data_IF_062497140193
#
_entry.id   IF_062497140193
#
_cell.length_a   1.000
_cell.length_b   1.000
_cell.length_c   1.000
_cell.angle_alpha   90.00
_cell.angle_beta   90.00
_cell.angle_gamma   90.00
#
_symmetry.space_group_name_H-M   'P 1'
#
loop_
_entity.id
_entity.type
_entity.pdbx_description
1 polymer ?
#
# COMPACT_ATOMS: atom_id res chain seq x y z
N UNK A 1 35.34 -15.06 32.31
CA UNK A 1 35.70 -14.73 31.21
C UNK A 1 34.29 -13.55 31.06
N UNK A 2 34.50 -12.70 32.02
CA UNK A 2 33.05 -11.77 31.58
C UNK A 2 33.76 -10.01 31.43
N UNK A 3 33.94 -9.64 30.33
CA UNK A 3 34.36 -8.40 29.87
C UNK A 3 34.63 -8.02 28.48
N UNK A 4 33.91 -7.85 27.65
CA UNK A 4 34.37 -7.51 26.01
C UNK A 4 33.00 -7.33 24.95
N UNK A 5 31.90 -6.75 25.72
CA UNK A 5 30.66 -6.70 25.02
C UNK A 5 29.91 -5.31 25.16
N UNK A 6 30.62 -4.02 25.66
CA UNK A 6 30.27 -3.20 25.79
C UNK A 6 30.63 -2.09 24.92
N UNK A 7 31.79 -2.54 24.24
CA UNK A 7 32.44 -1.12 22.95
C UNK A 7 31.99 -1.05 21.79
N UNK A 8 31.13 -2.21 21.50
CA UNK A 8 30.74 -2.34 19.89
C UNK A 8 28.93 -1.24 19.93
N UNK A 9 28.47 -1.29 21.44
CA UNK A 9 27.29 -0.36 21.08
C UNK A 9 27.57 0.87 20.48
N UNK A 10 28.15 1.73 21.18
CA UNK A 10 28.69 3.33 21.09
C UNK A 10 29.02 4.08 19.74
N UNK A 11 29.77 2.82 18.71
CA UNK A 11 30.11 3.97 17.19
C UNK A 11 28.36 3.88 16.63
N UNK A 12 27.84 2.50 16.45
CA UNK A 12 26.44 2.32 15.67
C UNK A 12 25.61 3.52 16.56
N UNK A 13 25.39 3.58 17.61
CA UNK A 13 24.52 5.08 18.03
C UNK A 13 24.75 6.05 17.33
N UNK A 14 26.22 6.43 17.39
CA UNK A 14 26.45 7.46 17.18
C UNK A 14 26.61 7.77 15.82
N UNK A 15 26.32 6.68 14.77
CA UNK A 15 26.10 6.99 13.21
C UNK A 15 25.06 7.04 13.27
N UNK A 16 23.89 6.24 13.67
CA UNK A 16 22.35 6.65 13.24
C UNK A 16 22.16 7.74 13.86
N UNK A 17 22.27 8.82 15.05
CA UNK A 17 22.70 9.89 14.92
C UNK A 17 22.94 10.97 14.32
N UNK A 18 23.76 10.69 13.19
CA UNK A 18 24.69 11.56 12.15
C UNK A 18 24.99 11.01 11.13
N UNK A 19 23.86 10.64 10.23
CA UNK A 19 23.24 10.81 9.24
C UNK A 19 22.03 11.29 8.68
N UNK A 20 22.38 13.04 8.96
CA UNK A 20 22.02 14.05 8.88
C UNK A 20 22.72 15.32 8.05
N UNK A 21 23.28 15.08 7.47
CA UNK A 21 24.10 15.96 6.82
C UNK A 21 23.42 17.20 6.54
N UNK A 22 22.63 18.26 7.10
CA UNK A 22 21.98 19.55 6.73
C UNK A 22 23.62 20.19 6.56
N UNK A 23 23.50 20.83 5.35
CA UNK A 23 24.01 21.25 4.15
C UNK A 23 23.47 22.94 5.05
N UNK A 24 23.71 23.69 6.10
CA UNK A 24 23.20 25.08 6.35
C UNK A 24 22.22 25.10 7.92
N UNK A 25 23.56 25.26 8.77
CA UNK A 25 23.01 25.55 10.19
C UNK A 25 22.23 26.63 10.30
N UNK A 26 21.25 26.93 10.15
CA UNK A 26 19.76 27.30 10.94
C UNK A 26 20.04 27.13 12.64
N UNK A 27 19.97 28.00 13.58
CA UNK A 27 20.18 27.77 14.21
C UNK A 27 18.92 27.63 15.56
N UNK A 28 18.91 26.45 16.06
CA UNK A 28 18.17 25.73 17.08
C UNK A 28 16.62 26.75 17.17
N UNK A 29 15.53 26.85 16.89
CA UNK A 29 15.08 28.10 17.08
C UNK A 29 14.24 27.85 18.74
N UNK A 30 14.35 28.45 19.10
CA UNK A 30 13.49 28.86 20.69
C UNK A 30 12.02 28.58 20.69
N UNK A 31 11.44 27.27 21.43
CA UNK A 31 9.96 27.04 21.52
C UNK A 31 9.24 28.26 21.76
N UNK A 32 7.96 27.93 20.71
CA UNK A 32 7.09 28.68 21.01
C UNK A 32 7.20 30.24 20.41
N UNK A 33 8.66 30.29 19.97
CA UNK A 33 9.03 31.83 19.06
C UNK A 33 8.88 31.56 17.45
N UNK A 34 7.81 32.60 16.61
CA UNK A 34 7.60 32.62 15.15
C UNK A 34 8.95 33.31 14.79
N UNK A 35 9.21 33.05 13.70
CA UNK A 35 10.38 33.95 12.49
C UNK A 35 9.64 33.30 11.57
N UNK A 36 10.53 34.47 10.41
CA UNK A 36 10.49 34.06 9.51
C UNK A 36 11.60 33.31 8.55
N UNK A 37 11.37 32.38 7.69
CA UNK A 37 12.05 31.89 7.17
C UNK A 37 12.08 31.19 5.38
N UNK A 38 12.64 30.79 4.57
CA UNK A 38 12.27 30.16 3.26
C UNK A 38 12.36 28.70 3.51
N UNK A 39 11.04 28.15 2.84
CA UNK A 39 10.98 26.90 3.16
C UNK A 39 12.60 26.20 1.39
N UNK A 40 12.89 25.48 1.85
CA UNK A 40 13.65 25.40 0.72
C UNK A 40 13.09 23.77 -0.01
N UNK A 41 14.26 23.33 -0.98
CA UNK A 41 14.02 22.01 -1.80
C UNK A 41 14.47 20.99 -1.14
N UNK A 42 13.66 20.04 -1.09
CA UNK A 42 13.87 18.57 -0.38
C UNK A 42 13.15 17.67 -1.48
N UNK A 43 13.44 16.96 -0.06
CA UNK A 43 12.70 15.64 -0.56
C UNK A 43 11.01 15.29 -0.83
N UNK A 44 10.37 16.35 0.05
CA UNK A 44 9.17 15.90 -0.33
C UNK A 44 8.77 17.22 -0.95
N UNK A 45 9.63 18.41 -1.26
CA UNK A 45 9.14 19.56 -1.96
C UNK A 45 9.87 20.36 -3.15
N UNK A 46 9.58 20.30 -4.08
CA UNK A 46 10.10 21.13 -5.24
C UNK A 46 10.46 22.66 -5.30
N UNK A 47 9.33 23.20 -4.29
CA UNK A 47 8.89 24.60 -4.30
C UNK A 47 10.14 25.42 -3.45
N UNK A 48 9.89 26.22 -3.41
CA UNK A 48 10.83 27.54 -2.23
C UNK A 48 9.71 28.75 -2.25
N UNK A 49 9.17 28.94 -1.22
CA UNK A 49 8.44 29.73 -0.47
C UNK A 49 9.11 30.39 0.92
N UNK A 50 8.22 31.75 1.20
CA UNK A 50 8.58 32.00 2.61
C UNK A 50 7.70 31.80 3.34
N UNK A 51 8.22 31.26 4.67
CA UNK A 51 7.34 30.85 5.71
C UNK A 51 7.13 31.92 7.18
N UNK A 52 6.07 31.57 7.64
CA UNK A 52 6.34 32.20 9.61
C UNK A 52 6.78 30.46 9.96
N UNK A 53 7.44 30.09 10.67
CA UNK A 53 8.06 28.95 11.09
C UNK A 53 7.55 29.22 12.62
N UNK A 54 7.47 28.04 13.56
CA UNK A 54 7.10 27.73 14.69
C UNK A 54 7.36 26.37 15.42
N UNK A 55 8.10 26.09 16.40
CA UNK A 55 8.33 24.79 16.95
C UNK A 55 7.55 24.88 18.27
N UNK A 56 6.63 24.22 18.56
CA UNK A 56 5.93 23.81 20.16
C UNK A 56 6.53 22.74 20.70
N UNK A 57 6.18 21.89 21.78
CA UNK A 57 6.34 20.67 22.18
C UNK A 57 5.99 20.01 21.10
N UNK A 58 4.44 19.79 20.63
CA UNK A 58 3.76 19.21 19.67
C UNK A 58 4.25 18.72 18.40
N UNK A 59 4.59 19.97 17.69
CA UNK A 59 4.77 20.07 16.51
C UNK A 59 5.81 20.77 16.11
N UNK A 60 6.59 20.83 14.72
CA UNK A 60 6.78 22.09 13.94
C UNK A 60 6.25 22.30 13.04
N UNK A 61 5.85 23.53 12.81
CA UNK A 61 5.03 24.31 11.74
C UNK A 61 5.69 25.22 10.78
N UNK A 62 5.27 25.44 10.02
CA UNK A 62 5.28 26.27 8.50
C UNK A 62 3.66 26.48 7.93
N UNK A 63 3.91 28.12 8.09
CA UNK A 63 2.49 28.59 7.13
C UNK A 63 2.97 29.43 6.13
N UNK A 64 2.74 29.10 5.33
CA UNK A 64 3.55 30.00 3.76
C UNK A 64 2.82 31.33 3.62
N UNK A 65 4.01 32.19 3.88
CA UNK A 65 3.79 33.58 3.88
C UNK A 65 3.08 34.11 3.00
N UNK A 66 2.24 34.56 2.32
CA UNK A 66 1.39 35.48 1.11
C UNK A 66 0.37 36.18 1.35
N UNK A 67 0.50 37.27 0.73
CA UNK A 67 -0.24 38.32 0.89
C UNK A 67 -1.42 38.62 1.84
N UNK A 68 -1.70 37.97 2.13
CA UNK A 68 -2.95 38.29 3.32
C UNK A 68 -2.93 37.37 4.68
N UNK A 69 -1.54 36.77 4.99
CA UNK A 69 -0.94 36.19 5.72
C UNK A 69 0.01 36.89 6.64
N UNK A 70 0.09 37.75 7.67
CA UNK A 70 0.89 38.38 8.28
C UNK A 70 1.12 37.04 9.72
N UNK A 71 2.16 37.61 10.62
CA UNK A 71 2.63 36.70 11.66
C UNK A 71 1.62 36.59 12.71
N UNK A 72 0.71 37.29 13.03
CA UNK A 72 -0.23 37.36 13.90
C UNK A 72 -1.24 36.11 13.36
N UNK A 73 -1.91 36.69 12.43
CA UNK A 73 -3.08 35.17 11.42
C UNK A 73 -2.03 33.86 11.48
N UNK A 74 -1.09 33.68 11.35
CA UNK A 74 0.29 32.82 11.37
C UNK A 74 0.30 31.93 12.49
N UNK A 75 0.69 32.61 13.50
CA UNK A 75 0.07 32.22 14.82
C UNK A 75 -0.81 31.87 15.50
N UNK A 76 -2.28 32.63 14.87
CA UNK A 76 -3.30 31.76 15.33
C UNK A 76 -3.84 30.76 14.57
N UNK A 77 -3.57 30.22 13.15
CA UNK A 77 -3.58 29.22 12.57
C UNK A 77 -2.69 28.28 13.24
N UNK A 78 -1.31 28.29 13.75
CA UNK A 78 -0.09 27.38 14.39
C UNK A 78 -1.72 27.13 15.61
N UNK A 79 -2.04 27.96 16.84
CA UNK A 79 -2.71 27.96 17.74
C UNK A 79 -4.14 26.50 17.53
N UNK A 80 -4.80 26.82 16.75
CA UNK A 80 -5.70 25.91 16.19
C UNK A 80 -5.73 24.63 16.06
N UNK A 81 -4.41 24.60 14.59
CA UNK A 81 -3.56 23.04 14.87
C UNK A 81 -3.21 22.30 15.91
N UNK A 82 -2.11 23.14 17.02
CA UNK A 82 -1.57 22.78 17.45
C UNK A 82 -3.30 22.32 19.05
N UNK A 83 -3.85 23.03 18.92
CA UNK A 83 -5.18 22.41 19.51
C UNK A 83 -6.05 21.15 19.41
N UNK A 84 -5.66 20.71 17.68
CA UNK A 84 -6.66 19.64 17.42
C UNK A 84 -4.98 18.62 17.89
N UNK A 85 -4.02 18.64 17.13
CA UNK A 85 -2.93 18.09 18.17
C UNK A 85 -2.77 17.47 19.88
N UNK A 86 -3.33 18.96 20.39
CA UNK A 86 -3.13 18.20 21.67
C UNK A 86 -5.02 17.55 22.22
N UNK A 87 -5.55 17.44 21.60
CA UNK A 87 -6.59 17.05 21.38
C UNK A 87 -6.26 15.14 21.09
N UNK A 88 -6.33 15.51 20.02
CA UNK A 88 -5.33 14.20 19.53
C UNK A 88 -4.38 12.95 20.80
N UNK A 89 -3.67 14.08 21.27
CA UNK A 89 -2.87 13.38 22.55
C UNK A 89 -3.85 12.98 23.85
N UNK A 90 -5.03 13.86 23.90
CA UNK A 90 -5.92 13.64 24.76
C UNK A 90 -6.74 12.56 24.99
N UNK A 91 -6.88 12.50 23.37
CA UNK A 91 -8.18 11.45 23.16
C UNK A 91 -7.39 9.80 23.51
N UNK A 92 -6.04 9.81 22.74
CA UNK A 92 -5.60 8.39 23.13
C UNK A 92 -3.58 8.96 23.13
N UNK A 93 -2.92 8.84 23.86
CA UNK A 93 -1.62 9.25 23.95
C UNK A 93 -0.79 8.75 23.55
N UNK A 94 -1.28 6.94 23.00
CA UNK A 94 0.00 6.00 23.09
C UNK A 94 -0.32 6.23 21.05
N UNK A 95 -0.98 7.21 20.32
CA UNK A 95 -1.82 7.52 18.96
C UNK A 95 0.27 8.83 18.92
N UNK A 96 0.76 9.10 19.68
CA UNK A 96 1.75 10.21 19.83
C UNK A 96 3.20 9.78 19.61
N UNK A 97 3.39 8.83 18.75
CA UNK A 97 4.64 8.14 18.58
C UNK A 97 6.15 9.21 18.29
N UNK A 98 5.03 9.66 16.72
CA UNK A 98 6.20 10.88 16.22
C UNK A 98 5.76 12.54 16.58
N UNK A 99 6.80 13.37 16.15
CA UNK A 99 6.75 14.70 16.16
C UNK A 99 6.32 15.19 14.92
N UNK A 100 5.06 15.56 14.23
CA UNK A 100 5.01 15.82 13.16
C UNK A 100 5.50 17.44 12.72
N UNK A 101 5.59 17.28 11.12
CA UNK A 101 5.71 18.75 10.61
C UNK A 101 4.44 18.89 9.78
N UNK A 102 3.58 20.31 10.38
CA UNK A 102 2.88 20.48 9.26
C UNK A 102 2.91 22.09 8.77
N UNK A 103 2.61 21.77 7.36
CA UNK A 103 3.03 22.67 6.44
C UNK A 103 1.55 23.00 5.75
N UNK A 104 1.29 24.60 6.10
CA UNK A 104 0.16 25.13 5.36
C UNK A 104 0.49 26.10 4.37
N UNK A 105 0.19 25.72 3.75
CA UNK A 105 0.53 26.28 2.14
C UNK A 105 -0.54 26.53 0.64
N UNK A 106 -0.72 27.61 -0.08
CA UNK A 106 -1.65 27.80 -1.54
C UNK A 106 -1.62 26.71 -2.00
N UNK A 107 -0.41 25.83 -2.18
CA UNK A 107 -0.22 25.16 -3.75
C UNK A 107 0.41 23.90 -3.18
N UNK A 108 0.50 22.74 -3.68
CA UNK A 108 1.14 21.42 -3.64
C UNK A 108 2.19 22.14 -3.84
N UNK A 109 3.81 20.88 -2.51
CA UNK A 109 4.89 21.59 -2.19
C UNK A 109 5.36 21.20 -3.69
N UNK A 110 4.87 19.95 -3.66
CA UNK A 110 5.54 19.09 -4.69
C UNK A 110 5.60 19.24 -6.17
N UNK A 111 4.47 19.78 -6.93
CA UNK A 111 3.85 20.28 -8.06
C UNK A 111 3.73 21.67 -8.47
N UNK A 112 3.40 22.89 -7.07
CA UNK A 112 3.26 23.92 -7.40
C UNK A 112 1.86 24.11 -8.16
N UNK A 113 1.20 23.35 -8.16
CA UNK A 113 -0.40 23.25 -8.65
C UNK A 113 -1.52 23.01 -7.51
N UNK A 114 -2.85 23.55 -8.26
CA UNK A 114 -3.58 23.43 -7.24
C UNK A 114 -3.95 21.62 -6.17
N UNK A 115 -4.44 21.87 -5.41
CA UNK A 115 -4.77 20.45 -4.95
C UNK A 115 -6.04 20.24 -3.85
N UNK A 116 -6.64 19.17 -4.17
CA UNK A 116 -7.88 19.19 -3.55
C UNK A 116 -8.14 18.29 -2.11
N UNK A 117 -7.13 17.80 -1.82
CA UNK A 117 -7.01 17.15 0.15
C UNK A 117 -5.84 17.34 1.01
N UNK A 118 -5.58 17.30 1.93
CA UNK A 118 -4.53 17.25 2.64
C UNK A 118 -4.21 16.19 2.47
N UNK A 119 -3.00 16.27 2.51
CA UNK A 119 -2.26 14.65 2.41
C UNK A 119 -0.95 14.71 3.63
N UNK A 120 -0.63 13.50 3.77
CA UNK A 120 0.82 13.50 4.82
C UNK A 120 2.12 12.78 4.02
N UNK A 121 3.30 12.76 3.78
CA UNK A 121 4.56 11.82 3.94
C UNK A 121 5.61 11.83 4.63
N UNK A 122 5.50 10.65 5.45
CA UNK A 122 6.02 9.99 6.71
C UNK A 122 5.58 11.01 8.23
N UNK A 123 6.16 11.72 8.85
CA UNK A 123 5.41 12.55 9.74
C UNK A 123 5.45 14.10 9.06
N UNK A 124 5.16 14.74 7.89
CA UNK A 124 5.04 15.42 7.65
C UNK A 124 4.05 15.41 6.84
N UNK A 125 3.01 16.75 7.69
CA UNK A 125 1.89 17.16 6.85
C UNK A 125 1.66 17.95 6.30
N UNK A 126 0.83 18.08 4.66
CA UNK A 126 0.45 19.18 4.08
C UNK A 126 -0.51 19.24 3.34
N UNK A 127 -1.59 20.87 4.04
CA UNK A 127 -2.81 21.13 3.92
C UNK A 127 -2.97 22.76 3.08
N UNK A 128 -3.92 22.86 2.98
CA UNK A 128 -4.40 24.49 2.81
C UNK A 128 -4.60 24.67 3.40
N UNK A 129 -4.66 26.38 3.76
CA UNK A 129 -5.45 26.85 4.50
C UNK A 129 -6.97 26.85 4.34
N UNK A 130 -7.77 26.55 3.78
CA UNK A 130 -8.77 26.04 3.60
C UNK A 130 -9.40 24.97 4.37
N UNK A 131 -8.44 23.95 4.74
CA UNK A 131 -9.05 22.81 5.18
C UNK A 131 -8.62 22.52 6.85
N UNK A 132 -8.47 23.80 7.56
CA UNK A 132 -7.72 23.73 8.49
C UNK A 132 -8.95 23.36 9.70
N UNK A 133 -10.37 23.17 9.45
CA UNK A 133 -11.22 22.80 10.28
C UNK A 133 -11.94 21.41 9.64
N UNK A 134 -11.13 20.88 8.79
CA UNK A 134 -11.69 19.87 8.52
C UNK A 134 -11.24 18.34 8.99
N UNK A 135 -11.64 18.11 8.90
CA UNK A 135 -11.44 15.76 9.27
C UNK A 135 -10.49 15.83 8.61
N UNK A 136 -10.01 15.94 7.24
CA UNK A 136 -8.73 15.21 6.01
C UNK A 136 -7.84 16.32 7.21
N UNK A 137 -7.41 17.48 7.56
CA UNK A 137 -6.34 17.85 8.28
C UNK A 137 -6.27 16.92 9.67
N UNK A 138 -7.12 16.30 9.81
CA UNK A 138 -7.42 15.65 11.15
C UNK A 138 -6.56 14.61 10.94
N UNK A 139 -7.12 13.67 10.59
CA UNK A 139 -6.58 12.54 10.10
C UNK A 139 -5.30 12.26 8.93
N UNK A 140 -4.57 13.54 8.72
CA UNK A 140 -3.35 13.21 8.01
C UNK A 140 -2.43 13.57 9.55
N UNK A 141 -2.79 14.67 10.19
CA UNK A 141 -1.91 14.84 11.71
C UNK A 141 -2.07 12.85 12.39
N UNK A 142 -3.01 12.43 12.51
CA UNK A 142 -3.39 11.26 13.03
C UNK A 142 -2.13 10.05 12.22
N UNK A 143 -2.45 10.59 11.14
CA UNK A 143 -1.52 9.39 10.27
C UNK A 143 0.26 9.88 10.28
N UNK A 144 0.62 10.80 10.72
CA UNK A 144 1.93 11.31 10.60
C UNK A 144 2.67 11.25 12.05
N UNK A 145 1.53 11.16 13.32
CA UNK A 145 2.21 10.83 15.02
C UNK A 145 2.14 9.61 14.99
N UNK A 146 0.98 9.15 14.45
CA UNK A 146 0.72 7.43 15.22
C UNK A 146 1.60 6.54 13.93
N UNK A 147 1.65 6.57 12.80
CA UNK A 147 2.62 5.74 11.62
C UNK A 147 1.07 4.82 11.33
N UNK A 148 0.02 4.81 11.49
CA UNK A 148 -1.40 3.94 10.73
C UNK A 148 -1.44 4.90 9.69
N UNK A 149 -1.62 3.48 8.66
CA UNK A 149 -1.90 3.74 7.51
C UNK A 149 -3.05 3.53 6.67
N UNK A 150 -4.08 2.86 7.62
CA UNK A 150 -5.14 2.63 7.15
C UNK A 150 -6.28 3.63 6.86
N UNK A 151 -6.94 4.17 5.99
CA UNK A 151 -7.40 5.08 6.11
C UNK A 151 -8.88 5.58 6.81
N UNK A 152 -9.12 4.29 6.56
CA UNK A 152 -10.71 4.27 7.37
C UNK A 152 -10.19 4.11 8.83
N UNK A 153 -9.74 3.86 9.52
CA UNK A 153 -8.98 3.77 11.10
C UNK A 153 -8.63 5.55 11.10
N UNK A 154 -7.84 5.92 10.33
CA UNK A 154 -7.32 7.38 10.19
C UNK A 154 -8.76 8.43 10.24
N UNK A 155 -9.82 8.11 9.75
CA UNK A 155 -10.85 8.92 9.25
C UNK A 155 -11.76 8.83 10.39
N UNK A 156 -12.04 7.20 11.07
CA UNK A 156 -12.48 7.43 12.19
C UNK A 156 -11.65 7.94 13.35
N UNK A 157 -10.92 7.51 13.64
CA UNK A 157 -10.16 8.13 14.71
C UNK A 157 -10.83 10.04 14.71
N UNK A 158 -10.34 10.55 13.79
CA UNK A 158 -10.37 12.23 13.22
C UNK A 158 -11.54 12.42 13.17
N UNK A 159 -13.07 11.24 13.02
CA UNK A 159 -13.95 11.75 13.29
C UNK A 159 -14.43 12.02 14.93
N UNK A 160 -13.83 11.11 16.12
CA UNK A 160 -14.48 10.83 17.18
C UNK A 160 -13.17 11.97 17.81
N UNK A 161 -12.41 11.79 17.30
CA UNK A 161 -11.38 13.71 18.09
C UNK A 161 -12.23 15.06 17.64
N UNK A 162 -12.58 15.19 16.69
CA UNK A 162 -13.28 16.06 15.96
C UNK A 162 -14.64 16.30 16.71
N UNK A 163 -15.28 15.30 17.18
CA UNK A 163 -16.90 15.04 17.36
C UNK A 163 -17.69 15.00 16.54
N UNK A 164 -17.23 14.64 15.32
CA UNK A 164 -17.98 14.40 13.92
C UNK A 164 -19.19 13.81 13.90
N UNK A 165 -20.81 14.30 13.97
CA UNK A 165 -21.80 13.65 13.38
C UNK A 165 -21.50 13.15 11.88
N UNK A 166 -22.55 11.98 11.73
CA UNK A 166 -22.80 11.34 10.32
C UNK A 166 -24.05 11.32 10.14
N UNK A 167 -24.65 11.49 9.15
CA UNK A 167 -26.21 11.10 8.47
C UNK A 167 -26.40 9.56 8.90
N UNK A 168 -26.75 9.14 9.42
CA UNK A 168 -27.03 8.14 10.05
C UNK A 168 -28.79 7.37 8.57
N UNK A 169 -29.34 8.14 8.39
CA UNK A 169 -30.29 8.04 7.75
C UNK A 169 -29.82 7.72 6.29
N UNK A 170 -29.21 8.93 5.88
CA UNK A 170 -28.09 8.83 4.42
C UNK A 170 -27.61 7.79 4.62
N UNK A 171 -26.42 6.76 5.64
CA UNK A 171 -26.20 5.63 5.03
C UNK A 171 -26.84 4.69 4.97
N UNK A 172 -28.16 4.75 6.08
CA UNK A 172 -29.15 3.45 6.13
C UNK A 172 -29.51 3.60 4.52
N UNK A 173 -29.88 4.36 3.85
CA UNK A 173 -30.26 4.52 2.70
C UNK A 173 -28.94 3.95 1.78
N UNK A 174 -27.75 4.24 1.88
CA UNK A 174 -27.01 3.87 1.14
C UNK A 174 -26.84 2.73 0.98
N UNK A 175 -26.68 2.26 2.34
CA UNK A 175 -25.81 0.96 2.31
C UNK A 175 -27.88 -0.29 2.33
N UNK A 176 -29.23 0.40 2.25
CA UNK A 176 -29.97 -0.54 1.71
C UNK A 176 -29.95 -1.00 0.00
N UNK A 177 -29.02 -0.28 -0.36
CA UNK A 177 -28.61 -1.39 -1.70
C UNK A 177 -27.60 -2.16 -1.84
N UNK A 178 -27.61 -3.57 -1.81
CA UNK A 178 -26.20 -4.53 -1.31
C UNK A 178 -25.05 -4.22 -2.27
N UNK A 179 -25.25 -3.52 -3.41
CA UNK A 179 -23.80 -3.48 -4.36
C UNK A 179 -23.22 -2.36 -3.88
N UNK A 180 -23.49 -1.64 -2.56
CA UNK A 180 -22.57 -0.62 -1.76
C UNK A 180 -22.13 -1.33 -0.38
N UNK A 181 -22.18 -2.41 -0.30
CA UNK A 181 -21.84 -2.84 0.79
C UNK A 181 -19.88 -3.17 0.35
N UNK A 182 -19.75 -2.93 0.01
CA UNK A 182 -17.92 -3.35 -0.79
C UNK A 182 -17.79 -2.56 -0.36
N UNK A 183 -18.45 -0.61 0.38
CA UNK A 183 -17.29 -0.10 0.98
C UNK A 183 -16.96 0.01 1.92
N UNK A 184 -17.57 -0.92 2.70
CA UNK A 184 -16.95 -1.68 4.04
C UNK A 184 -15.84 -2.52 4.35
N UNK A 185 -15.45 -2.70 2.55
CA UNK A 185 -13.63 -3.28 2.62
C UNK A 185 -12.94 -2.65 2.93
N UNK A 186 -13.63 -1.33 2.95
CA UNK A 186 -12.55 -0.04 3.26
C UNK A 186 -11.02 -0.39 2.77
N UNK A 187 -10.53 -0.85 1.29
CA UNK A 187 -9.74 -0.38 0.46
C UNK A 187 -9.37 0.94 0.04
N UNK A 188 -8.39 1.47 0.44
CA UNK A 188 -7.72 2.81 0.69
C UNK A 188 -7.96 3.60 -0.76
N UNK A 189 -7.95 3.12 -2.12
CA UNK A 189 -8.55 3.72 -2.79
C UNK A 189 -9.64 4.32 -2.80
N UNK A 190 -10.67 3.74 -2.15
CA UNK A 190 -11.88 4.02 -1.80
C UNK A 190 -12.27 6.18 -1.03
N UNK A 191 -10.80 5.97 -0.31
CA UNK A 191 -10.77 6.91 0.21
C UNK A 191 -10.38 8.22 -0.91
N UNK A 192 -9.88 7.86 -1.84
CA UNK A 192 -9.37 8.75 -2.75
C UNK A 192 -10.32 9.59 -3.89
N UNK A 193 -10.13 11.06 -3.84
CA UNK A 193 -11.59 11.55 -4.48
C UNK A 193 -11.55 11.37 -5.99
N UNK A 194 -9.87 11.30 -6.61
CA UNK A 194 -10.27 11.14 -8.16
C UNK A 194 -10.47 9.82 -8.50
N UNK A 195 -10.36 8.72 -7.75
CA UNK A 195 -10.45 7.70 -8.14
C UNK A 195 -12.27 7.04 -8.02
N UNK A 196 -12.38 7.69 -6.80
CA UNK A 196 -13.66 7.18 -6.32
C UNK A 196 -14.84 8.21 -6.59
N UNK A 197 -14.88 9.31 -6.74
CA UNK A 197 -15.47 10.39 -6.60
C UNK A 197 -16.37 10.53 -5.71
N UNK A 198 -17.90 10.91 -5.82
CA UNK A 198 -18.51 11.01 -4.78
C UNK A 198 -18.74 10.03 -4.04
N UNK A 199 -18.06 8.82 -4.36
CA UNK A 199 -18.59 7.71 -3.52
C UNK A 199 -17.27 8.08 -1.88
N UNK A 200 -16.60 9.21 -2.27
CA UNK A 200 -15.43 9.18 -1.56
C UNK A 200 -16.17 9.38 -0.22
N UNK A 201 -17.22 10.73 -0.34
CA UNK A 201 -17.72 10.69 0.61
C UNK A 201 -18.28 9.90 1.70
N UNK A 202 -19.33 8.73 0.84
CA UNK A 202 -20.09 7.77 1.96
C UNK A 202 -18.35 6.98 2.51
N UNK A 203 -17.46 6.93 2.01
CA UNK A 203 -16.37 5.84 2.33
C UNK A 203 -15.90 6.66 3.96
N UNK A 204 -15.30 7.86 3.89
CA UNK A 204 -15.12 8.82 4.94
C UNK A 204 -16.31 8.91 5.90
N UNK A 205 -17.68 9.10 5.50
CA UNK A 205 -19.04 8.55 7.07
C UNK A 205 -18.83 7.68 7.36
N UNK A 206 -18.60 6.72 6.93
CA UNK A 206 -19.05 5.26 6.96
C UNK A 206 -17.73 5.01 8.18
N UNK A 207 -16.48 5.30 7.61
CA UNK A 207 -15.09 4.86 8.84
C UNK A 207 -15.58 5.64 9.58
N UNK A 208 -16.03 6.80 9.90
CA UNK A 208 -16.19 7.89 10.78
C UNK A 208 -17.54 6.98 11.92
N UNK A 209 -18.62 6.58 11.18
CA UNK A 209 -19.85 6.18 11.51
C UNK A 209 -19.23 4.76 12.72
N UNK A 210 -18.87 3.77 11.68
CA UNK A 210 -18.87 2.73 11.92
C UNK A 210 -17.94 2.56 13.14
N UNK A 211 -16.43 3.50 12.86
CA UNK A 211 -15.51 3.22 14.02
C UNK A 211 -16.04 4.13 15.20
N UNK A 212 -17.11 4.97 15.71
CA UNK A 212 -17.21 5.76 16.77
C UNK A 212 -18.76 4.33 17.10
N UNK A 213 -18.95 3.63 16.52
CA UNK A 213 -20.49 2.87 17.00
C UNK A 213 -19.03 1.44 17.53
N UNK A 214 -18.42 1.36 16.99
CA UNK A 214 -17.17 -0.17 18.18
C UNK A 214 -16.73 0.71 19.17
N UNK A 215 -16.16 1.87 18.71
CA UNK A 215 -15.42 2.57 20.19
C UNK A 215 -16.16 2.57 21.21
N UNK A 216 -17.69 3.29 21.37
CA UNK A 216 -18.79 3.81 21.96
C UNK A 216 -19.47 1.90 22.48
N UNK A 217 -19.50 1.28 21.82
CA UNK A 217 -19.53 0.09 22.45
C UNK A 217 -18.75 -1.14 23.33
N UNK A 218 -17.81 -1.02 22.39
CA UNK A 218 -16.12 -2.05 22.45
C UNK A 218 -15.46 -1.31 23.18
N UNK A 219 -15.15 -0.06 22.95
CA UNK A 219 -13.94 0.90 23.42
C UNK A 219 -12.84 0.98 22.59
N UNK A 220 -11.98 1.34 22.47
CA UNK A 220 -10.76 1.65 21.59
C UNK A 220 -10.14 0.45 21.38
N UNK A 221 -9.49 0.01 22.20
CA UNK A 221 -8.97 -1.53 21.91
C UNK A 221 -9.66 -2.53 21.44
N UNK A 222 -10.85 -2.28 20.97
CA UNK A 222 -11.57 -3.32 20.40
C UNK A 222 -11.61 -2.49 18.33
N UNK A 223 -10.83 -1.90 18.34
CA UNK A 223 -10.59 -1.12 16.83
C UNK A 223 -9.59 -2.13 16.74
N UNK A 224 -8.46 -1.17 17.77
CA UNK A 224 -7.00 -0.89 17.26
C UNK A 224 -6.13 -1.35 18.43
N UNK A 225 -5.18 -1.84 18.22
CA UNK A 225 -4.04 -2.34 19.63
C UNK A 225 -2.87 -1.58 18.40
N UNK A 226 -1.97 -1.25 20.07
CA UNK A 226 -1.23 -0.36 18.84
C UNK A 226 0.34 -0.81 19.64
N UNK A 227 0.63 -1.94 20.68
CA UNK A 227 1.58 -2.41 20.95
C UNK A 227 1.94 -3.89 20.65
N UNK A 228 2.91 -4.47 20.40
CA UNK A 228 4.26 -4.39 19.75
C UNK A 228 3.67 -3.70 18.49
N UNK A 229 2.70 -3.85 18.22
CA UNK A 229 2.73 -3.39 16.51
C UNK A 229 0.91 -3.04 16.50
N UNK A 230 0.61 -2.41 15.33
CA UNK A 230 -0.59 -1.90 14.44
C UNK A 230 -1.40 -2.62 14.34
N UNK A 231 -2.30 -3.47 15.03
CA UNK A 231 -3.34 -4.42 14.47
C UNK A 231 -4.85 -4.23 14.62
N UNK A 232 -5.29 -4.06 13.44
CA UNK A 232 -6.83 -4.07 13.34
C UNK A 232 -7.76 -5.00 13.66
N UNK A 233 -8.57 -4.84 14.23
CA UNK A 233 -9.31 -5.97 15.45
C UNK A 233 -10.90 -5.97 14.86
N UNK A 234 -11.43 -5.00 14.27
CA UNK A 234 -12.73 -5.31 13.77
C UNK A 234 -13.04 -6.20 12.49
N UNK A 235 -14.11 -6.96 13.01
CA UNK A 235 -14.76 -7.97 12.88
C UNK A 235 -15.84 -8.00 12.15
N UNK A 236 -16.22 -8.86 10.48
CA UNK A 236 -17.48 -9.26 10.37
C UNK A 236 -18.48 -8.77 11.02
N UNK A 237 -18.52 -9.36 11.83
CA UNK A 237 -19.73 -9.25 12.87
C UNK A 237 -20.18 -8.07 13.51
N UNK A 238 -19.18 -7.05 13.90
CA UNK A 238 -19.24 -5.88 14.77
C UNK A 238 -19.59 -4.91 13.04
N UNK A 239 -19.16 -5.21 11.90
CA UNK A 239 -19.50 -4.17 10.96
C UNK A 239 -21.52 -4.61 10.67
N UNK A 240 -21.67 -5.99 10.40
CA UNK A 240 -23.38 -6.49 10.33
C UNK A 240 -23.92 -6.05 11.92
N UNK A 241 -23.10 -5.71 12.96
CA UNK A 241 -24.27 -5.19 14.32
C UNK A 241 -24.51 -3.72 14.00
N UNK A 242 -23.36 -2.87 12.95
CA UNK A 242 -23.72 -1.77 13.03
C UNK A 242 -24.81 -1.28 11.81
N UNK A 243 -24.73 -2.20 10.90
CA UNK A 243 -25.77 -2.10 9.98
C UNK A 243 -26.92 -2.68 10.47
N UNK A 244 -27.35 -3.20 11.14
CA UNK A 244 -28.29 -3.51 11.98
C UNK A 244 -28.86 -2.25 12.93
N UNK A 245 -27.80 -1.74 13.51
CA UNK A 245 -28.08 -0.49 14.33
C UNK A 245 -28.44 0.59 13.45
N UNK A 246 -27.91 0.78 12.09
CA UNK A 246 -28.67 1.81 11.66
C UNK A 246 -30.33 1.39 10.11
N UNK A 247 -30.70 0.48 10.93
CA UNK A 247 -31.63 -0.40 10.33
C UNK A 247 -31.75 -0.84 8.56
N UNK A 248 -30.23 -1.58 8.17
CA UNK A 248 -30.19 -2.18 6.99
C UNK A 248 -30.31 -3.58 7.20
N UNK A 249 -30.78 -4.11 6.44
CA UNK A 249 -31.40 -5.66 7.00
C UNK A 249 -30.03 -6.15 5.88
N UNK A 250 -29.51 -5.61 4.61
CA UNK A 250 -28.26 -6.66 4.16
C UNK A 250 -27.31 -6.97 5.13
N UNK A 251 -26.81 -8.48 4.59
CA UNK A 251 -25.73 -8.93 5.21
C UNK A 251 -24.42 -8.43 4.60
N UNK A 252 -23.32 -8.07 5.63
CA UNK A 252 -22.04 -7.73 4.66
C UNK A 252 -21.13 -9.35 4.77
N UNK A 253 -20.93 -9.58 3.73
CA UNK A 253 -19.90 -11.01 3.73
C UNK A 253 -18.80 -10.84 2.59
N UNK A 254 -18.19 -9.81 2.60
CA UNK A 254 -16.66 -9.29 1.48
C UNK A 254 -15.95 -10.70 1.54
N UNK A 255 -15.16 -11.26 0.66
CA UNK A 255 -14.39 -12.11 0.68
C UNK A 255 -12.69 -10.80 0.75
N UNK A 256 -13.02 -9.71 0.62
CA UNK A 256 -12.10 -9.28 0.62
C UNK A 256 -11.56 -8.39 2.02
N UNK A 257 -12.81 -8.71 2.96
CA UNK A 257 -12.35 -7.78 4.44
C UNK A 257 -11.43 -8.41 4.98
N UNK A 258 -10.99 -7.34 5.66
CA UNK A 258 -9.20 -7.26 6.44
C UNK A 258 -8.28 -7.65 5.10
N UNK A 259 -8.65 -8.00 3.91
CA UNK A 259 -7.68 -8.33 3.28
C UNK A 259 -6.35 -7.70 3.19
N UNK A 260 -6.65 -6.41 2.62
CA UNK A 260 -6.11 -5.12 2.29
C UNK A 260 -5.65 -4.34 3.73
N UNK A 261 -5.94 -4.97 4.42
CA UNK A 261 -5.31 -4.24 5.90
C UNK A 261 -3.78 -3.69 5.96
N UNK A 262 -3.24 -3.07 6.13
CA UNK A 262 -1.68 -1.93 6.14
C UNK A 262 -1.40 -2.00 4.96
N UNK A 263 -2.03 -1.83 3.53
CA UNK A 263 -1.51 -1.67 2.53
C UNK A 263 -1.34 0.25 2.57
N UNK A 264 -0.36 0.37 1.88
CA UNK A 264 -0.10 1.94 2.34
C UNK A 264 0.00 2.30 0.46
N UNK A 265 -0.89 3.34 0.39
CA UNK A 265 -1.62 4.50 -0.86
C UNK A 265 -1.03 5.45 -0.88
N UNK A 266 0.04 5.34 -2.23
CA UNK A 266 0.60 6.35 -2.85
C UNK A 266 0.46 7.32 -4.26
N UNK A 267 0.82 8.40 -4.17
CA UNK A 267 0.94 8.90 -6.02
C UNK A 267 2.14 9.03 -6.15
N UNK A 268 2.66 8.82 -7.04
CA UNK A 268 3.55 9.30 -7.65
C UNK A 268 3.71 9.23 -9.03
N UNK A 269 4.89 10.64 -9.42
CA UNK A 269 5.00 11.60 -10.98
C UNK A 269 4.55 10.35 -11.77
N UNK A 270 4.94 9.08 -12.33
CA UNK A 270 4.92 8.45 -13.30
C UNK A 270 3.96 7.33 -13.44
N UNK A 271 3.01 7.24 -12.20
CA UNK A 271 2.23 5.83 -11.86
C UNK A 271 0.70 6.88 -11.61
N UNK A 272 -0.43 6.28 -11.85
CA UNK A 272 -2.23 7.03 -11.07
C UNK A 272 -1.43 6.67 -9.55
N UNK A 273 -1.26 5.14 -9.06
CA UNK A 273 -0.86 5.04 -7.87
C UNK A 273 -0.21 4.19 -7.52
N UNK A 274 0.42 4.11 -6.81
CA UNK A 274 1.61 3.04 -5.99
C UNK A 274 1.21 2.29 -4.67
N UNK A 275 0.50 1.26 -4.70
CA UNK A 275 0.42 0.48 -3.85
C UNK A 275 1.11 -0.67 -3.28
N UNK A 276 1.43 -0.24 -1.50
CA UNK A 276 2.84 -0.89 -1.06
C UNK A 276 2.21 -2.19 -0.11
N UNK A 277 2.38 -3.33 0.07
CA UNK A 277 2.16 -4.42 0.82
C UNK A 277 3.23 -5.11 1.37
N UNK A 278 2.96 -5.55 2.52
CA UNK A 278 4.40 -6.42 3.06
C UNK A 278 5.08 -7.52 2.08
N UNK A 279 4.72 -7.61 0.97
CA UNK A 279 5.54 -8.47 0.07
C UNK A 279 5.49 -7.71 -1.22
N UNK A 280 4.68 -7.24 -1.63
CA UNK A 280 4.88 -6.40 -2.80
C UNK A 280 4.35 -4.89 -3.17
N UNK A 281 5.29 -4.29 -4.40
CA UNK A 281 5.10 -2.63 -4.50
C UNK A 281 4.38 -2.92 -6.04
N UNK A 282 2.90 -2.13 -5.89
CA UNK A 282 2.38 -2.34 -7.33
C UNK A 282 2.56 -0.69 -7.49
N UNK A 283 3.01 -0.45 -8.71
CA UNK A 283 3.13 0.71 -9.47
C UNK A 283 2.41 1.10 -10.57
N UNK A 284 0.88 1.70 -10.74
CA UNK A 284 -0.12 1.10 -11.58
C UNK A 284 -0.40 2.74 -12.38
N UNK A 285 -0.57 2.27 -13.81
CA UNK A 285 -1.35 2.82 -14.77
C UNK A 285 -2.62 2.51 -14.89
N UNK A 286 -3.62 3.13 -14.50
CA UNK A 286 -4.93 2.97 -14.71
C UNK A 286 -5.37 3.31 -15.82
N UNK A 287 -6.92 3.00 -16.19
CA UNK A 287 -6.68 3.14 -18.22
C UNK A 287 -8.12 3.39 -17.83
N UNK A 288 -8.47 4.72 -18.66
CA UNK A 288 -9.98 4.66 -18.83
C UNK A 288 -10.73 4.04 -19.70
N UNK A 289 -10.07 3.75 -20.51
CA UNK A 289 -10.85 2.51 -21.61
C UNK A 289 -10.78 1.42 -20.78
N UNK A 290 -12.62 1.29 -20.88
CA UNK A 290 -13.12 -0.24 -20.16
C UNK A 290 -12.58 -1.56 -20.52
N UNK A 291 -12.02 -1.68 -22.11
CA UNK A 291 -11.30 -2.74 -22.25
C UNK A 291 -10.89 -3.74 -21.73
N UNK A 292 -9.79 -2.47 -20.86
CA UNK A 292 -8.97 -2.68 -20.09
C UNK A 292 -9.19 -3.30 -18.65
N UNK A 293 -8.26 -4.05 -17.71
CA UNK A 293 -8.59 -4.70 -16.56
C UNK A 293 -9.27 -3.59 -15.20
N UNK A 294 -7.87 -2.67 -15.63
CA UNK A 294 -7.28 -1.55 -14.49
C UNK A 294 -8.04 0.01 -14.68
N UNK A 295 -9.65 -0.26 -14.85
CA UNK A 295 -10.25 0.35 -15.61
C UNK A 295 -11.33 0.86 -14.45
N UNK A 296 -11.17 0.63 -13.45
CA UNK A 296 -12.10 0.17 -11.84
C UNK A 296 -11.74 -0.26 -10.68
N UNK A 297 -11.85 0.46 -9.55
CA UNK A 297 -11.57 -0.26 -7.97
C UNK A 297 -12.07 -1.67 -8.26
N UNK A 298 -12.79 -1.80 -8.44
CA UNK A 298 -13.00 -3.38 -8.15
C UNK A 298 -12.87 -4.14 -8.83
N UNK A 299 -11.91 -4.20 -10.07
CA UNK A 299 -11.24 -4.76 -10.78
C UNK A 299 -9.79 -5.00 -10.49
N UNK A 300 -9.69 -3.74 -9.60
CA UNK A 300 -7.77 -3.40 -9.28
C UNK A 300 -7.92 -4.07 -7.74
N UNK A 301 -9.18 -4.16 -7.29
CA UNK A 301 -9.25 -5.31 -5.65
C UNK A 301 -9.17 -6.61 -6.05
N UNK A 302 -10.02 -7.23 -6.96
CA UNK A 302 -9.92 -8.58 -7.88
C UNK A 302 -8.31 -8.90 -8.37
N UNK A 303 -7.69 -7.96 -9.10
CA UNK A 303 -6.39 -8.38 -9.00
C UNK A 303 -5.44 -8.57 -8.30
N UNK A 304 -5.76 -7.14 -7.07
CA UNK A 304 -4.80 -7.38 -6.06
C UNK A 304 -5.36 -8.93 -5.01
N UNK A 305 -6.26 -8.69 -4.83
CA UNK A 305 -6.89 -10.98 -4.40
C UNK A 305 -6.33 -11.64 -4.94
N UNK A 306 -6.44 -11.77 -6.37
CA UNK A 306 -6.23 -12.84 -7.04
C UNK A 306 -4.61 -12.69 -6.78
N UNK A 307 -3.76 -11.63 -7.01
CA UNK A 307 -2.24 -11.91 -6.82
C UNK A 307 -1.81 -12.23 -5.82
N UNK A 308 -2.65 -11.53 -4.94
CA UNK A 308 -2.03 -12.46 -2.95
C UNK A 308 -2.05 -13.82 -2.92
N UNK A 309 -3.24 -13.99 -3.05
CA UNK A 309 -3.88 -15.57 -2.90
C UNK A 309 -2.60 -16.52 -3.67
N UNK A 310 -2.32 -16.22 -4.72
CA UNK A 310 -1.53 -16.67 -5.53
C UNK A 310 -0.73 -16.61 -4.85
N UNK A 311 0.22 -15.74 -4.31
CA UNK A 311 1.67 -15.85 -3.98
C UNK A 311 1.44 -16.41 -2.73
N UNK A 312 0.72 -16.77 -1.87
CA UNK A 312 0.43 -16.92 -0.41
C UNK A 312 1.03 -18.31 -0.80
N UNK A 313 -0.38 -19.16 -1.69
CA UNK A 313 0.03 -20.46 -2.21
C UNK A 313 1.27 -20.93 -2.94
N UNK A 314 1.42 -20.16 -4.04
CA UNK A 314 3.04 -19.89 -3.92
C UNK A 314 4.20 -20.52 -3.53
N UNK A 315 4.01 -19.57 -2.35
CA UNK A 315 5.30 -19.43 -0.81
C UNK A 315 4.79 -20.89 -0.33
N UNK A 316 3.55 -21.36 -0.38
CA UNK A 316 3.27 -22.91 1.03
C UNK A 316 3.71 -23.69 -0.08
N UNK A 317 3.82 -23.90 -1.54
CA UNK A 317 4.26 -24.85 -2.46
C UNK A 317 5.37 -24.93 -1.91
N UNK A 318 6.36 -23.60 -2.22
CA UNK A 318 8.11 -23.56 -2.56
C UNK A 318 8.70 -24.13 -0.63
N UNK A 319 7.81 -23.66 0.44
CA UNK A 319 8.18 -23.74 1.75
C UNK A 319 8.52 -25.54 1.86
N UNK A 320 7.70 -26.20 0.74
CA UNK A 320 7.68 -27.80 1.36
C UNK A 320 9.31 -28.27 0.82
N UNK A 321 9.62 -27.50 0.09
CA UNK A 321 11.20 -27.71 -0.37
C UNK A 321 12.30 -27.45 0.90
N UNK A 322 13.08 -28.42 0.85
CA UNK A 322 14.31 -28.43 1.74
C UNK A 322 15.51 -27.55 1.21
N UNK A 323 15.71 -26.67 0.10
CA UNK A 323 16.32 -25.69 -0.37
C UNK A 323 15.68 -24.39 -1.00
N UNK A 324 14.33 -24.53 0.11
CA UNK A 324 13.46 -22.80 0.36
C UNK A 324 14.30 -21.72 1.02
N UNK A 325 15.01 -22.50 1.75
CA UNK A 325 16.25 -21.24 2.39
C UNK A 325 17.40 -20.69 1.70
N UNK A 326 17.53 -21.24 0.58
CA UNK A 326 18.68 -21.37 -0.88
C UNK A 326 17.72 -20.34 -1.49
N UNK A 327 16.33 -19.55 -1.70
CA UNK A 327 15.79 -18.95 -2.59
C UNK A 327 16.62 -17.48 -2.12
N UNK A 328 16.36 -16.84 -3.21
CA UNK A 328 16.73 -15.55 -3.41
C UNK A 328 15.24 -15.05 -2.84
N UNK A 329 15.14 -15.01 -1.21
CA UNK A 329 14.06 -14.13 -0.95
C UNK A 329 13.94 -12.49 -2.02
N UNK A 330 13.85 -12.07 -2.54
CA UNK A 330 13.58 -10.56 -2.99
C UNK A 330 12.70 -9.72 -1.58
N UNK A 331 12.74 -9.17 -0.70
CA UNK A 331 12.11 -8.35 0.44
C UNK A 331 11.24 -8.15 -0.09
N UNK A 332 11.13 -7.65 -1.10
CA UNK A 332 9.71 -7.20 -2.01
C UNK A 332 9.79 -7.19 -3.47
N UNK A 333 8.47 -7.85 -4.18
CA UNK A 333 8.61 -7.50 -5.59
C UNK A 333 7.88 -6.36 -6.48
N UNK A 334 8.16 -5.91 -7.13
CA UNK A 334 7.43 -4.61 -7.69
C UNK A 334 6.88 -5.08 -8.83
N UNK A 335 5.92 -4.57 -9.20
CA UNK A 335 4.98 -4.51 -10.52
C UNK A 335 4.97 -3.27 -10.98
N UNK A 336 5.48 -3.43 -11.94
CA UNK A 336 4.96 -2.09 -12.79
C UNK A 336 3.80 -2.24 -14.21
N UNK A 337 2.98 -2.19 -13.53
CA UNK A 337 1.54 -2.46 -14.15
C UNK A 337 1.08 -1.29 -15.35
N UNK A 338 0.78 -1.22 -16.64
CA UNK A 338 0.27 -0.21 -17.74
C UNK A 338 -0.07 -1.20 -19.28
N UNK A 339 -1.62 -1.55 -19.02
CA UNK A 339 -1.95 -1.93 -19.75
C UNK A 339 -2.03 -1.19 -21.36
N UNK A 340 -1.60 -0.33 -21.83
CA UNK A 340 -1.63 0.94 -22.74
C UNK A 340 -1.29 0.29 -23.65
N UNK A 341 0.04 -0.39 -22.77
CA UNK A 341 1.35 -1.04 -23.80
C UNK A 341 1.15 -2.87 -24.76
N UNK A 342 0.87 -2.91 -25.81
CA UNK A 342 1.07 -3.83 -26.11
C UNK A 342 2.13 -5.30 -26.24
N UNK A 343 2.34 -5.66 -25.45
CA UNK A 343 4.00 -6.00 -25.04
C UNK A 343 3.79 -7.70 -24.50
N UNK A 344 3.06 -7.88 -23.69
CA UNK A 344 3.02 -8.90 -22.90
C UNK A 344 3.36 -8.40 -21.21
N UNK A 345 3.98 -9.87 -20.82
CA UNK A 345 4.94 -9.44 -19.55
C UNK A 345 6.47 -9.99 -19.53
N UNK A 346 7.20 -9.28 -18.56
CA UNK A 346 8.68 -9.30 -18.60
C UNK A 346 9.14 -9.28 -17.19
N UNK A 347 9.71 -10.08 -16.61
CA UNK A 347 10.29 -9.84 -15.22
C UNK A 347 11.85 -9.51 -15.59
N UNK A 348 12.24 -8.73 -14.82
CA UNK A 348 13.77 -8.15 -14.29
C UNK A 348 14.21 -9.12 -12.91
N UNK A 349 14.86 -10.67 -12.97
CA UNK A 349 14.81 -10.98 -11.79
C UNK A 349 16.10 -10.49 -10.76
N UNK A 350 16.96 -10.37 -11.59
CA UNK A 350 18.26 -9.29 -10.72
C UNK A 350 17.18 -8.16 -10.12
N UNK A 351 17.08 -7.13 -10.39
CA UNK A 351 16.17 -6.56 -9.58
C UNK A 351 14.67 -6.82 -8.98
N UNK A 352 14.17 -8.13 -9.16
CA UNK A 352 12.33 -8.30 -8.58
C UNK A 352 11.23 -7.76 -9.33
N UNK A 353 12.08 -6.80 -10.20
CA UNK A 353 10.72 -6.34 -10.92
C UNK A 353 10.32 -6.81 -12.31
N UNK A 354 8.74 -7.09 -11.87
CA UNK A 354 7.81 -7.47 -12.45
C UNK A 354 6.98 -6.60 -13.81
N UNK A 355 7.27 -6.21 -15.13
CA UNK A 355 6.55 -5.68 -15.96
C UNK A 355 5.21 -6.23 -16.30
N UNK A 356 4.09 -5.70 -16.45
CA UNK A 356 2.76 -6.46 -16.51
C UNK A 356 2.12 -5.11 -17.84
N UNK A 357 1.76 -5.98 -19.14
CA UNK A 357 1.11 -5.22 -20.08
C UNK A 357 0.36 -5.67 -20.06
N UNK A 358 -0.67 -5.07 -21.07
CA UNK A 358 -1.49 -5.80 -21.92
C UNK A 358 -0.85 -6.68 -23.42
N UNK A 359 -1.57 -7.65 -23.41
CA UNK A 359 -2.82 -8.75 -22.70
C UNK A 359 -2.48 -9.51 -21.14
N UNK A 360 -1.35 -9.51 -20.68
CA UNK A 360 -0.74 -10.17 -19.55
C UNK A 360 -1.19 -9.97 -18.48
N UNK A 361 -1.50 -8.95 -18.00
CA UNK A 361 -1.69 -8.65 -16.78
C UNK A 361 -2.68 -9.71 -16.00
N UNK A 362 -3.78 -10.64 -16.58
CA UNK A 362 -4.85 -11.56 -16.00
C UNK A 362 -3.86 -12.42 -16.19
N UNK A 363 -2.76 -12.84 -16.77
CA UNK A 363 -2.67 -14.74 -16.68
C UNK A 363 -0.75 -14.86 -16.20
N UNK A 364 -0.50 -13.91 -16.42
CA UNK A 364 1.27 -13.89 -16.34
C UNK A 364 1.48 -13.32 -14.81
N UNK A 365 0.92 -12.67 -14.34
CA UNK A 365 1.37 -11.84 -12.77
C UNK A 365 1.93 -13.09 -11.57
N UNK A 366 1.36 -14.25 -11.91
CA UNK A 366 2.05 -15.36 -11.23
C UNK A 366 3.69 -15.79 -11.41
N UNK A 367 3.51 -16.36 -12.81
CA UNK A 367 3.91 -16.86 -13.89
C UNK A 367 5.51 -15.79 -13.75
N UNK A 368 5.19 -14.45 -14.32
CA UNK A 368 6.35 -13.92 -14.01
C UNK A 368 6.98 -13.52 -12.23
N UNK A 369 5.96 -13.64 -11.69
CA UNK A 369 6.56 -13.68 -10.11
C UNK A 369 7.12 -14.87 -9.55
N UNK A 370 7.41 -16.07 -10.33
CA UNK A 370 8.23 -17.45 -9.66
C UNK A 370 9.38 -17.02 -10.80
N UNK A 371 9.77 -16.07 -11.82
CA UNK A 371 11.00 -15.69 -12.48
C UNK A 371 11.63 -14.92 -11.20
N UNK A 372 11.05 -14.31 -10.03
CA UNK A 372 12.14 -13.68 -9.46
C UNK A 372 12.52 -14.39 -8.27
N UNK A 373 11.99 -15.59 -8.03
CA UNK A 373 12.77 -16.45 -7.52
C UNK A 373 13.98 -17.36 -7.99
N UNK A 374 13.86 -17.54 -9.02
CA UNK A 374 14.69 -18.53 -9.88
C UNK A 374 15.52 -17.75 -11.07
N UNK A 375 16.84 -17.53 -10.66
CA UNK A 375 18.01 -16.37 -11.89
C UNK A 375 18.21 -18.03 -12.26
N UNK A 376 17.70 -17.41 -13.64
CA UNK A 376 18.60 -18.33 -14.85
C UNK A 376 20.27 -18.62 -14.65
N UNK A 377 21.23 -19.41 -14.12
CA UNK A 377 22.23 -19.84 -14.55
C UNK A 377 23.10 -19.34 -16.14
N UNK A 378 23.11 -18.78 -16.74
CA UNK A 378 23.65 -18.47 -17.70
C UNK A 378 25.13 -18.47 -18.24
N UNK A 379 25.62 -19.82 -18.48
CA UNK A 379 26.98 -20.15 -18.95
C UNK A 379 26.72 -20.12 -20.68
N UNK A 380 27.54 -19.81 -21.27
CA UNK A 380 27.79 -20.07 -22.80
C UNK A 380 27.21 -21.15 -23.40
N UNK A 381 27.85 -22.53 -22.57
CA UNK A 381 27.23 -23.65 -22.86
C UNK A 381 25.51 -24.07 -22.76
N UNK A 382 25.19 -23.13 -21.46
CA UNK A 382 23.55 -23.77 -21.29
C UNK A 382 22.94 -22.76 -21.60
N UNK A 383 22.94 -21.41 -21.86
CA UNK A 383 22.20 -20.34 -22.01
C UNK A 383 21.19 -20.57 -22.68
N UNK A 384 20.54 -21.56 -23.72
CA UNK A 384 19.38 -22.38 -23.84
C UNK A 384 18.61 -23.03 -22.62
N UNK A 385 19.08 -24.04 -22.84
CA UNK A 385 18.67 -24.91 -21.48
C UNK A 385 18.24 -24.38 -20.11
N UNK A 386 19.11 -23.56 -19.32
CA UNK A 386 18.49 -22.84 -18.41
C UNK A 386 17.06 -22.30 -18.61
N UNK A 387 17.20 -21.42 -19.62
CA UNK A 387 16.13 -20.28 -20.27
C UNK A 387 15.16 -21.52 -20.20
N UNK A 388 14.73 -22.04 -20.98
CA UNK A 388 13.85 -23.30 -21.11
C UNK A 388 13.23 -23.96 -19.46
N UNK A 389 14.53 -24.09 -19.18
CA UNK A 389 14.12 -24.71 -17.80
C UNK A 389 13.36 -23.92 -16.53
N UNK A 390 13.38 -22.58 -16.58
CA UNK A 390 12.62 -21.44 -15.94
C UNK A 390 11.75 -21.24 -16.22
N UNK A 391 11.60 -21.33 -17.86
CA UNK A 391 10.08 -20.77 -18.34
C UNK A 391 9.12 -22.04 -17.84
N UNK A 392 9.77 -23.30 -17.91
CA UNK A 392 8.98 -24.68 -17.66
C UNK A 392 8.55 -24.23 -16.41
N UNK A 393 9.41 -24.10 -15.41
CA UNK A 393 9.10 -24.12 -13.92
C UNK A 393 8.61 -22.66 -14.02
N UNK A 394 8.36 -21.86 -14.04
CA UNK A 394 7.30 -20.76 -14.13
C UNK A 394 6.21 -21.19 -14.49
N UNK A 395 5.75 -21.44 -15.76
CA UNK A 395 4.45 -22.49 -15.96
C UNK A 395 4.45 -23.34 -14.95
N UNK A 396 4.89 -24.47 -14.56
CA UNK A 396 4.38 -25.55 -13.90
C UNK A 396 3.76 -24.98 -12.62
N UNK A 397 4.72 -24.03 -11.73
CA UNK A 397 4.02 -23.61 -10.30
C UNK A 397 2.97 -22.44 -10.52
N UNK A 398 3.49 -21.71 -11.26
CA UNK A 398 1.78 -20.87 -11.69
C UNK A 398 1.16 -21.56 -12.07
N UNK A 399 1.19 -22.55 -13.38
CA UNK A 399 -0.38 -23.64 -13.11
C UNK A 399 -0.91 -24.33 -11.89
N UNK A 400 -0.28 -24.71 -11.05
CA UNK A 400 -0.36 -25.26 -9.79
C UNK A 400 -1.29 -24.43 -9.01
N UNK A 401 -1.13 -22.98 -9.05
CA UNK A 401 -1.46 -22.04 -8.14
C UNK A 401 -2.93 -21.21 -9.02
N UNK A 402 -2.29 -20.98 -10.53
CA UNK A 402 -3.58 -20.15 -11.56
C UNK A 402 -4.58 -21.14 -11.55
N UNK A 403 -4.99 -21.87 -11.49
CA UNK A 403 -5.70 -22.96 -12.04
C UNK A 403 -6.93 -22.73 -11.23
N UNK A 404 -6.77 -22.00 -10.19
CA UNK A 404 -7.82 -21.04 -9.03
C UNK A 404 -7.66 -19.86 -8.72
N UNK A 405 -6.96 -19.32 -9.61
CA UNK A 405 -6.52 -17.35 -9.40
C UNK A 405 -6.94 -17.22 -10.82
N UNK A 406 -6.52 -17.60 -12.09
CA UNK A 406 -6.57 -17.15 -13.44
C UNK A 406 -7.93 -16.29 -13.71
N UNK A 407 -7.96 -15.02 -15.14
CA UNK A 407 -9.03 -14.77 -15.64
C UNK A 407 -8.94 -15.92 -16.45
N UNK A 408 -9.62 -16.94 -16.50
CA UNK A 408 -9.67 -18.12 -17.59
C UNK A 408 -10.08 -17.60 -19.08
N UNK A 409 -10.72 -16.23 -18.96
CA UNK A 409 -11.46 -15.83 -20.00
C UNK A 409 -11.02 -14.35 -20.19
N UNK A 410 -10.87 -13.70 -21.37
CA UNK A 410 -10.64 -12.55 -21.47
C UNK A 410 -11.91 -11.91 -21.55
N UNK A 411 -12.32 -10.62 -20.30
CA UNK A 411 -13.32 -9.89 -20.09
C UNK A 411 -13.96 -9.33 -21.17
N UNK A 412 -13.86 -8.95 -22.12
CA UNK A 412 -14.68 -7.91 -23.60
C UNK A 412 -15.10 -9.47 -24.18
N UNK A 413 -13.72 -10.64 -24.64
CA UNK A 413 -14.32 -11.28 -25.52
C UNK A 413 -14.86 -12.33 -25.60
N UNK A 414 -15.17 -12.82 -24.13
CA UNK A 414 -15.52 -14.05 -23.48
C UNK A 414 -14.96 -15.56 -23.90
N UNK A 415 -13.46 -15.39 -24.36
CA UNK A 415 -12.49 -16.40 -25.13
C UNK A 415 -11.52 -16.78 -24.20
N UNK A 416 -11.20 -18.18 -24.41
CA UNK A 416 -9.91 -18.13 -23.76
C UNK A 416 -8.81 -18.07 -24.29
N UNK A 417 -7.81 -17.40 -23.20
CA UNK A 417 -6.27 -16.69 -23.59
C UNK A 417 -5.60 -18.05 -24.44
N UNK A 418 -5.44 -17.54 -25.85
CA UNK A 418 -4.78 -18.36 -26.82
C UNK A 418 -2.94 -18.48 -26.89
N UNK A 419 -2.34 -17.40 -25.97
CA UNK A 419 -1.25 -17.21 -26.19
C UNK A 419 -0.18 -17.93 -25.67
N UNK A 420 -0.74 -18.84 -24.60
CA UNK A 420 -0.29 -19.89 -23.92
C UNK A 420 0.17 -20.94 -24.90
N UNK A 421 -0.54 -21.28 -25.97
CA UNK A 421 -0.66 -22.19 -26.91
C UNK A 421 0.94 -22.06 -27.43
N UNK A 422 1.33 -21.14 -27.71
CA UNK A 422 3.12 -20.77 -28.35
C UNK A 422 4.60 -21.29 -27.49
N UNK A 423 4.38 -20.65 -26.25
CA UNK A 423 5.30 -21.15 -25.33
C UNK A 423 4.97 -22.81 -24.97
N UNK A 424 4.21 -23.17 -24.36
CA UNK A 424 4.06 -24.23 -24.20
C UNK A 424 4.45 -25.53 -25.14
N UNK A 425 3.40 -24.91 -26.33
CA UNK A 425 4.10 -25.84 -27.41
C UNK A 425 5.56 -25.79 -27.75
N UNK A 426 6.54 -25.00 -27.66
CA UNK A 426 7.96 -25.10 -27.70
C UNK A 426 8.47 -25.29 -26.22
N UNK A 427 7.91 -25.59 -25.04
CA UNK A 427 8.05 -26.50 -24.27
C UNK A 427 7.66 -28.12 -24.57
N UNK A 428 6.72 -28.06 -24.63
CA UNK A 428 5.93 -29.56 -25.08
C UNK A 428 7.52 -30.07 -26.43
N UNK A 429 7.69 -29.24 -27.65
CA UNK A 429 8.01 -29.85 -28.54
C UNK A 429 9.78 -30.25 -27.62
N UNK A 430 10.41 -29.96 -26.95
CA UNK A 430 11.70 -29.73 -26.59
C UNK A 430 11.52 -30.55 -24.96
N UNK A 431 10.13 -31.13 -24.17
CA UNK A 431 9.99 -31.67 -23.44
C UNK A 431 10.50 -31.01 -21.80
N UNK A 432 10.75 -29.83 -21.93
CA UNK A 432 10.73 -28.78 -20.90
C UNK A 432 9.20 -28.29 -20.18
N UNK A 433 8.17 -28.91 -20.31
CA UNK A 433 7.17 -28.67 -19.80
C UNK A 433 6.58 -29.55 -18.53
N UNK A 434 5.67 -28.98 -17.82
CA UNK A 434 5.41 -29.32 -16.70
C UNK A 434 4.63 -31.16 -16.47
N UNK A 435 4.49 -31.84 -17.67
CA UNK A 435 4.18 -33.15 -17.82
C UNK A 435 5.22 -33.96 -17.82
N UNK A 436 6.66 -33.50 -19.12
CA UNK A 436 7.86 -33.99 -19.13
C UNK A 436 8.30 -34.07 -18.28
N UNK A 437 8.60 -33.58 -17.05
CA UNK A 437 8.91 -33.01 -15.76
C UNK A 437 7.89 -34.03 -14.82
N UNK A 438 6.83 -34.34 -14.82
CA UNK A 438 6.01 -35.25 -14.31
C UNK A 438 6.33 -36.98 -13.76
N UNK A 439 6.67 -37.05 -15.72
CA UNK A 439 6.90 -38.34 -15.98
C UNK A 439 8.50 -38.82 -15.58
N UNK A 440 9.24 -37.94 -15.00
CA UNK A 440 10.23 -38.23 -15.10
C UNK A 440 10.60 -38.52 -13.70
N UNK A 441 9.13 -38.04 -13.04
CA UNK A 441 9.88 -38.14 -11.17
C UNK A 441 8.44 -39.15 -10.50
N UNK A 442 7.65 -39.98 -11.74
CA UNK A 442 6.53 -40.97 -10.96
C UNK A 442 5.84 -40.34 -10.99
N UNK A 443 5.42 -39.26 -9.64
CA UNK A 443 4.53 -38.80 -9.54
C UNK A 443 4.34 -37.25 -9.06
N UNK A 444 3.37 -36.31 -8.58
CA UNK A 444 3.52 -35.21 -8.51
C UNK A 444 4.05 -34.80 -6.92
N UNK A 445 3.58 -35.57 -6.10
CA UNK A 445 4.51 -35.05 -5.02
C UNK A 445 5.72 -35.39 -5.17
N UNK A 446 6.60 -36.74 -6.02
CA UNK A 446 8.13 -37.10 -6.05
C UNK A 446 8.44 -36.00 -6.71
N UNK A 447 7.51 -35.63 -7.77
CA UNK A 447 8.28 -34.19 -8.62
C UNK A 447 8.65 -32.81 -7.39
N UNK A 448 7.45 -32.62 -7.06
CA UNK A 448 7.55 -31.44 -5.52
C UNK A 448 8.71 -31.05 -4.81
N UNK A 449 8.85 -32.82 -4.20
CA UNK A 449 9.82 -33.22 -3.74
C UNK A 449 11.86 -32.99 -3.88
N UNK A 450 11.91 -33.39 -5.23
CA UNK A 450 12.79 -33.73 -6.12
C UNK A 450 12.94 -32.57 -7.05
N UNK A 451 12.45 -31.78 -7.46
CA UNK A 451 12.64 -30.77 -8.13
C UNK A 451 13.59 -29.71 -8.37
N UNK A 452 13.41 -29.50 -7.58
CA UNK A 452 14.16 -28.21 -7.06
C UNK A 452 15.92 -28.72 -6.51
N UNK A 453 15.75 -30.17 -6.32
CA UNK A 453 17.37 -30.79 -6.20
C UNK A 453 17.95 -30.90 -7.63
N UNK A 454 16.77 -30.65 -8.56
CA UNK A 454 16.92 -31.12 -10.24
C UNK A 454 17.80 -29.90 -10.83
N UNK A 455 16.39 -28.97 -10.27
CA UNK A 455 16.87 -27.64 -11.07
C UNK A 455 18.02 -26.89 -10.99
N UNK A 456 18.80 -26.90 -8.97
CA UNK A 456 19.89 -26.43 -8.60
C UNK A 456 21.16 -27.63 -9.50
N UNK A 457 20.96 -28.74 -9.45
CA UNK A 457 22.03 -29.75 -10.33
C UNK A 457 22.32 -29.66 -11.56
N UNK A 458 21.35 -28.74 -12.26
CA UNK A 458 21.07 -28.82 -13.77
C UNK A 458 21.51 -27.54 -14.11
N UNK A 459 22.25 -26.67 -12.63
CA UNK A 459 22.38 -24.70 -13.01
C UNK A 459 21.34 -23.75 -13.06
N UNK A 460 20.41 -24.57 -11.83
CA UNK A 460 19.71 -23.32 -11.53
C UNK A 460 20.05 -22.47 -10.13
N UNK A 461 19.94 -20.89 -9.82
CA UNK A 461 20.51 -20.81 -8.88
C UNK A 461 19.29 -20.49 -8.32
#
# INVERSE_FOLDING_TARGET
MKKKLILLLIPVLILSLLCGCNKGGEPASPLNVMYEAKHQRDEISSRIFNVFKMETENAFYEIENKEDIDAVSAESIINDIENIVKKIITYKKELFVTKPTIIITQYDIKTGLDFEEAYYKNNTVVAKFEMLDTYDLTSCIIGAVSGIVDHWLLYGIAGSVMEVSTDMNQLQTYYSNPDNLHTLDFFGMRFMNEFNGEDTSYAKQTAIALYKYIEDKYGFDSVVSLDPQIQINVTKDMKNEWLKSIGVSNIYDSKYDGLFTGYRFTKKDNYDITIISSFAEYKIMMQEDEKYLLSSIENLELFLYKNKMGFEELENILKKSKFYSQFMHKDKIVYEINESVNKGAVTRPDTGIVKLFSPALEHAHIHEAVHTYFVPYLTQENRIRSKCLSEGLACFLSNQVTASYTYITDAVSNKSYTPYYNIVYILNKNNYNGQAFKNTFGNSVEFEQYFLDYYVKHGGK
#
